data_IF_782183049397
#
_entry.id   IF_782183049397
#
_cell.length_a   1.000
_cell.length_b   1.000
_cell.length_c   1.000
_cell.angle_alpha   90.00
_cell.angle_beta   90.00
_cell.angle_gamma   90.00
#
_symmetry.space_group_name_H-M   'P 1'
#
loop_
_entity.id
_entity.type
_entity.pdbx_description
1 polymer ?
#
# COMPACT_ATOMS: atom_id res chain seq x y z
N UNK A 1 13.38 -43.58 -49.15
CA UNK A 1 12.85 -43.94 -47.66
C UNK A 1 13.14 -42.17 -46.90
N UNK A 2 12.29 -41.55 -47.14
CA UNK A 2 13.11 -39.90 -46.44
C UNK A 2 12.34 -39.98 -44.75
N UNK A 3 13.59 -40.04 -44.19
CA UNK A 3 13.22 -39.92 -42.99
C UNK A 3 13.04 -37.90 -42.50
N UNK A 4 11.37 -37.87 -42.01
CA UNK A 4 11.36 -36.19 -42.16
C UNK A 4 11.02 -36.38 -40.59
N UNK A 5 12.44 -35.80 -39.84
CA UNK A 5 12.83 -34.99 -38.57
C UNK A 5 12.09 -33.85 -38.23
N UNK A 6 10.69 -34.51 -37.81
CA UNK A 6 10.22 -33.37 -37.00
C UNK A 6 11.07 -32.54 -35.77
N UNK A 7 11.50 -31.03 -36.38
CA UNK A 7 12.01 -30.33 -35.17
C UNK A 7 10.82 -29.78 -34.32
N UNK A 8 10.59 -30.34 -33.24
CA UNK A 8 9.70 -29.73 -32.06
C UNK A 8 10.50 -28.95 -31.65
N UNK A 9 10.28 -27.20 -32.16
CA UNK A 9 10.49 -26.35 -31.51
C UNK A 9 10.16 -25.96 -30.35
N UNK A 10 9.88 -25.82 -28.77
CA UNK A 10 10.02 -25.65 -27.63
C UNK A 10 9.73 -24.56 -27.79
N UNK A 11 8.98 -23.24 -27.89
CA UNK A 11 9.16 -22.09 -28.03
C UNK A 11 8.59 -21.83 -26.33
N UNK A 12 9.83 -21.37 -25.83
CA UNK A 12 9.76 -21.07 -24.51
C UNK A 12 9.19 -19.72 -24.53
N UNK A 13 7.90 -20.04 -23.69
CA UNK A 13 7.00 -18.81 -23.07
C UNK A 13 7.86 -18.05 -22.53
N UNK A 14 8.10 -16.96 -23.35
CA UNK A 14 8.67 -15.84 -22.52
C UNK A 14 8.07 -15.24 -21.24
N UNK A 15 8.64 -15.20 -20.25
CA UNK A 15 8.05 -14.62 -18.76
C UNK A 15 7.51 -13.29 -18.94
N UNK A 16 6.32 -12.92 -19.86
CA UNK A 16 5.96 -11.76 -20.08
C UNK A 16 4.49 -11.55 -19.15
N UNK A 17 4.21 -13.07 -18.76
CA UNK A 17 2.96 -13.12 -17.69
C UNK A 17 2.89 -12.52 -16.60
N UNK A 18 2.97 -11.54 -16.34
CA UNK A 18 3.08 -10.48 -15.21
C UNK A 18 4.24 -10.87 -13.97
N UNK A 19 4.60 -9.55 -13.67
CA UNK A 19 5.37 -9.47 -12.42
C UNK A 19 4.75 -10.11 -11.44
N UNK A 20 4.70 -11.59 -10.40
CA UNK A 20 4.19 -11.57 -9.52
C UNK A 20 4.92 -12.00 -7.99
N UNK A 21 6.10 -10.61 -8.30
CA UNK A 21 6.78 -10.74 -6.57
C UNK A 21 5.86 -9.93 -5.94
N UNK A 22 6.01 -10.18 -4.63
CA UNK A 22 5.54 -9.34 -3.78
C UNK A 22 6.29 -7.55 -4.09
N UNK A 23 5.58 -6.83 -3.79
CA UNK A 23 6.07 -5.21 -3.40
C UNK A 23 6.94 -5.19 -2.76
N UNK A 24 8.42 -4.39 -3.38
CA UNK A 24 9.99 -3.74 -3.04
C UNK A 24 9.37 -2.20 -2.90
N UNK A 25 10.00 -2.09 -1.60
CA UNK A 25 10.08 -0.89 -1.19
C UNK A 25 11.21 -0.09 -1.17
N UNK A 26 11.29 1.37 -1.95
CA UNK A 26 12.80 1.69 -1.37
C UNK A 26 12.84 1.93 0.25
N UNK A 27 14.25 1.70 0.64
CA UNK A 27 14.36 2.12 2.27
C UNK A 27 14.26 3.73 2.48
N UNK A 28 13.08 3.56 3.84
CA UNK A 28 13.15 4.76 4.22
C UNK A 28 14.02 4.49 6.00
N UNK A 29 14.09 5.96 6.75
CA UNK A 29 14.20 6.06 7.65
C UNK A 29 13.26 6.70 8.91
N UNK A 30 12.30 6.29 8.45
CA UNK A 30 11.01 6.39 9.47
C UNK A 30 11.33 5.71 10.58
N UNK A 31 10.86 6.29 11.84
CA UNK A 31 10.52 5.48 13.05
C UNK A 31 9.90 3.86 13.17
N UNK A 32 10.40 2.92 13.56
CA UNK A 32 9.19 1.79 13.57
C UNK A 32 8.68 2.00 14.99
N UNK A 33 7.41 1.71 15.18
CA UNK A 33 6.94 1.40 16.50
C UNK A 33 6.34 -0.19 15.88
N UNK A 34 6.71 -0.74 17.36
CA UNK A 34 5.91 -2.15 17.53
C UNK A 34 4.70 -2.39 18.28
N UNK A 35 4.05 -2.79 17.56
CA UNK A 35 2.26 -2.85 18.38
C UNK A 35 2.28 -4.39 18.60
N UNK A 36 1.13 -4.61 19.78
CA UNK A 36 0.97 -5.60 20.23
C UNK A 36 0.33 -6.63 18.86
N UNK A 37 -0.62 -5.78 18.44
CA UNK A 37 -2.02 -6.39 17.11
C UNK A 37 -1.08 -6.38 15.92
N UNK A 38 -0.33 -5.83 15.35
CA UNK A 38 -0.08 -5.50 14.12
C UNK A 38 1.12 -5.62 13.73
N UNK A 39 2.33 -6.33 14.54
CA UNK A 39 3.67 -6.17 14.18
C UNK A 39 4.34 -4.38 14.31
N UNK A 40 5.28 -4.63 13.08
CA UNK A 40 6.06 -3.32 12.81
C UNK A 40 5.07 -2.74 12.29
N UNK A 41 5.18 -1.03 12.23
CA UNK A 41 4.45 0.03 12.05
C UNK A 41 5.28 0.95 12.15
N UNK A 42 5.31 2.28 11.48
CA UNK A 42 5.50 3.51 11.21
C UNK A 42 5.28 4.23 12.39
N UNK A 43 5.81 4.86 13.27
CA UNK A 43 5.43 5.65 14.30
C UNK A 43 5.33 7.12 13.74
N UNK A 44 3.95 7.65 14.25
CA UNK A 44 3.56 9.19 13.49
C UNK A 44 3.51 9.68 14.64
N UNK A 45 4.30 10.68 15.19
CA UNK A 45 3.88 12.34 16.38
C UNK A 45 2.89 12.66 16.11
N UNK A 46 2.39 13.16 17.75
CA UNK A 46 0.94 13.66 17.80
C UNK A 46 0.72 14.95 17.13
N UNK A 47 2.11 15.68 16.32
CA UNK A 47 1.54 16.65 15.39
C UNK A 47 1.36 16.06 13.81
N UNK A 48 1.45 14.82 13.67
CA UNK A 48 1.23 14.37 12.69
C UNK A 48 2.40 14.26 11.49
N UNK A 49 2.24 14.32 10.50
CA UNK A 49 3.63 14.44 9.64
C UNK A 49 3.41 13.69 7.71
N UNK A 50 4.02 13.63 6.97
CA UNK A 50 3.76 13.17 5.92
C UNK A 50 5.12 11.72 5.50
N UNK A 51 4.25 10.75 4.83
CA UNK A 51 4.89 9.63 4.71
C UNK A 51 5.07 9.39 3.56
N UNK A 52 6.31 9.45 2.78
CA UNK A 52 6.36 8.83 1.59
C UNK A 52 6.84 7.16 1.19
N UNK A 53 6.18 6.71 0.33
CA UNK A 53 7.29 5.44 0.45
C UNK A 53 6.96 4.90 -1.14
N UNK A 54 7.81 4.25 -1.72
CA UNK A 54 8.33 4.39 -3.36
C UNK A 54 8.58 2.79 -3.92
N UNK A 55 7.55 2.25 -4.66
CA UNK A 55 7.74 1.01 -4.75
C UNK A 55 8.76 0.95 -6.06
N UNK A 56 10.08 -0.16 -5.75
CA UNK A 56 10.97 -0.20 -7.12
C UNK A 56 10.44 -1.56 -8.02
N UNK A 57 9.61 -2.47 -7.85
CA UNK A 57 9.10 -3.43 -9.23
C UNK A 57 7.55 -3.31 -9.26
N UNK A 58 6.99 -2.29 -9.00
CA UNK A 58 6.11 -1.60 -10.03
C UNK A 58 5.65 -0.21 -10.48
N UNK A 59 5.60 0.15 -11.26
CA UNK A 59 5.29 1.47 -12.09
C UNK A 59 4.11 1.86 -11.53
N UNK A 60 3.20 1.17 -11.51
CA UNK A 60 1.88 1.93 -11.05
C UNK A 60 1.02 0.90 -10.21
N UNK A 61 0.17 1.30 -8.85
CA UNK A 61 -0.41 0.54 -8.22
C UNK A 61 -1.44 1.58 -7.81
N UNK A 62 -2.68 0.91 -6.84
CA UNK A 62 -3.73 1.86 -6.45
C UNK A 62 -3.89 1.47 -5.03
N UNK A 63 -4.56 2.47 -3.99
CA UNK A 63 -5.43 2.07 -2.60
C UNK A 63 -6.23 1.29 -3.23
N UNK A 64 -6.48 0.13 -2.27
CA UNK A 64 -7.85 -0.35 -2.16
C UNK A 64 -8.66 0.07 -1.36
N UNK A 65 -8.21 -0.15 0.29
CA UNK A 65 -8.86 0.60 1.02
C UNK A 65 -8.11 1.53 2.46
N UNK A 66 -8.23 2.26 3.03
CA UNK A 66 -7.66 2.77 4.08
C UNK A 66 -8.32 2.48 5.50
N UNK A 67 -8.09 1.89 6.50
CA UNK A 67 -8.44 1.81 7.55
C UNK A 67 -8.10 2.37 8.84
N UNK A 68 -8.80 3.11 9.27
CA UNK A 68 -8.65 4.48 10.18
C UNK A 68 -8.65 3.63 11.47
N UNK A 69 -8.13 4.16 12.82
CA UNK A 69 -9.41 3.10 13.92
C UNK A 69 -8.38 4.69 15.04
N UNK A 70 -9.41 4.96 16.11
CA UNK A 70 -9.48 5.29 17.53
C UNK A 70 -9.77 4.49 18.12
N UNK A 71 -8.46 4.24 19.33
CA UNK A 71 -8.90 3.47 20.64
C UNK A 71 -9.85 2.16 19.72
N UNK A 72 -10.96 1.84 20.35
CA UNK A 72 -11.39 0.48 20.27
C UNK A 72 -12.81 0.37 18.56
N UNK A 73 -12.73 1.75 18.39
CA UNK A 73 -13.35 1.95 16.86
C UNK A 73 -12.46 2.06 15.38
N UNK A 74 -13.02 1.12 14.51
CA UNK A 74 -12.39 1.20 13.22
C UNK A 74 -13.18 1.86 12.67
N UNK A 75 -13.07 2.56 11.37
CA UNK A 75 -13.34 2.50 10.38
C UNK A 75 -12.82 2.44 8.72
N UNK A 76 -13.45 1.85 7.86
CA UNK A 76 -12.71 1.09 6.97
C UNK A 76 -13.05 2.17 5.55
N UNK A 77 -12.58 3.04 4.57
CA UNK A 77 -12.48 3.43 4.27
C UNK A 77 -12.07 3.76 2.62
N UNK A 78 -13.56 3.27 1.75
CA UNK A 78 -12.92 2.56 0.68
C UNK A 78 -13.59 3.71 -0.78
N UNK A 79 -12.79 3.32 -1.71
CA UNK A 79 -12.96 4.42 -3.12
C UNK A 79 -14.08 3.87 -3.88
N UNK A 80 -15.62 4.12 -3.53
CA UNK A 80 -16.44 3.88 -4.03
C UNK A 80 -17.25 4.16 -5.06
N UNK A 81 -17.41 4.27 -6.17
CA UNK A 81 -17.39 3.01 -6.73
C UNK A 81 -16.39 2.60 -7.69
N UNK A 82 -15.64 1.72 -7.79
CA UNK A 82 -14.80 0.96 -8.07
C UNK A 82 -14.05 1.16 -9.92
N UNK A 83 -14.90 1.73 -10.25
CA UNK A 83 -15.00 2.15 -11.94
C UNK A 83 -14.21 3.05 -12.40
N UNK A 84 -14.16 3.96 -11.72
CA UNK A 84 -13.21 5.17 -11.81
C UNK A 84 -11.90 5.33 -11.72
N UNK A 85 -10.27 5.20 -12.10
CA UNK A 85 -9.53 5.18 -12.36
C UNK A 85 -8.96 6.34 -11.17
N UNK A 86 -9.54 7.35 -11.41
CA UNK A 86 -9.09 8.53 -10.39
C UNK A 86 -9.30 8.19 -9.04
N UNK A 87 -10.31 7.07 -8.42
CA UNK A 87 -10.79 6.97 -7.15
C UNK A 87 -9.71 6.41 -6.16
N UNK A 88 -9.18 5.95 -7.05
CA UNK A 88 -8.00 4.83 -6.71
C UNK A 88 -6.67 5.38 -6.18
N UNK A 89 -6.42 6.51 -6.44
CA UNK A 89 -5.18 7.33 -6.56
C UNK A 89 -5.40 7.89 -5.37
N UNK A 90 -6.32 8.36 -4.70
CA UNK A 90 -6.65 9.26 -3.46
C UNK A 90 -7.61 8.85 -2.30
N UNK A 91 -7.47 8.32 -1.39
CA UNK A 91 -8.41 8.28 -0.13
C UNK A 91 -8.18 8.90 0.77
N UNK A 92 -9.09 10.32 1.56
CA UNK A 92 -9.47 10.92 2.73
C UNK A 92 -9.96 10.63 3.55
N UNK A 93 -9.65 10.52 4.49
CA UNK A 93 -10.20 9.77 5.40
C UNK A 93 -10.32 10.38 6.77
N UNK A 94 -10.94 10.71 8.55
CA UNK A 94 -11.40 11.42 9.09
C UNK A 94 -10.02 12.23 9.68
N UNK A 95 -8.62 11.80 9.53
CA UNK A 95 -7.40 12.12 9.89
C UNK A 95 -6.47 11.95 9.25
N UNK A 96 -6.95 11.15 8.28
CA UNK A 96 -5.45 11.10 7.00
C UNK A 96 -6.00 11.10 5.54
N UNK A 97 -4.90 11.42 4.85
CA UNK A 97 -4.79 11.82 3.15
C UNK A 97 -3.86 10.54 2.68
N UNK A 98 -4.40 9.64 2.12
CA UNK A 98 -3.88 8.59 1.46
C UNK A 98 -3.46 8.78 -0.58
N UNK A 99 -2.15 9.13 -1.12
CA UNK A 99 -2.34 9.27 -2.68
C UNK A 99 -1.37 8.61 -3.21
N UNK A 100 -1.69 8.26 -4.27
CA UNK A 100 -0.61 7.60 -5.41
C UNK A 100 -0.53 8.44 -6.37
N UNK A 101 0.53 8.63 -6.68
CA UNK A 101 1.34 9.07 -8.30
C UNK A 101 2.42 8.11 -8.88
N UNK A 102 2.14 7.22 -9.66
CA UNK A 102 2.71 6.35 -10.51
C UNK A 102 3.13 5.07 -9.40
N UNK A 103 4.55 5.19 -9.17
CA UNK A 103 4.69 3.72 -7.74
C UNK A 103 4.64 4.85 -6.50
N UNK A 104 4.36 5.85 -6.17
CA UNK A 104 4.61 6.29 -4.91
C UNK A 104 3.37 6.48 -4.25
N UNK A 105 3.61 6.02 -3.24
CA UNK A 105 2.25 6.17 -2.01
C UNK A 105 2.50 7.66 -1.13
N UNK A 106 1.74 8.53 -1.12
CA UNK A 106 2.18 9.32 0.04
C UNK A 106 0.49 9.86 1.15
N UNK A 107 1.07 9.71 2.52
CA UNK A 107 0.14 9.46 3.58
C UNK A 107 0.49 10.35 4.22
N UNK A 108 -0.15 11.25 4.56
CA UNK A 108 -0.51 12.70 5.36
C UNK A 108 -1.66 12.48 6.64
N UNK A 109 -0.99 12.93 7.90
CA UNK A 109 -1.82 12.90 8.83
C UNK A 109 -1.59 14.02 9.81
N UNK A 110 -2.97 14.24 9.98
CA UNK A 110 -3.22 15.43 10.85
C UNK A 110 -3.23 15.34 12.60
N UNK A 111 -2.74 16.19 13.15
CA UNK A 111 -2.40 15.93 14.40
C UNK A 111 -3.48 15.01 15.07
N UNK A 112 -2.83 14.71 16.15
CA UNK A 112 -4.21 13.80 17.64
C UNK A 112 -3.78 14.67 17.93
N UNK A 113 -5.11 15.68 18.44
CA UNK A 113 -5.81 15.87 19.93
C UNK A 113 -6.52 14.99 20.85
N UNK A 114 -6.61 13.58 20.55
CA UNK A 114 -7.15 13.34 21.18
C UNK A 114 -6.41 12.06 22.29
N UNK A 115 -7.06 11.96 23.24
CA UNK A 115 -6.21 11.04 23.92
C UNK A 115 -5.82 9.72 24.16
N UNK A 116 -6.44 9.17 22.48
CA UNK A 116 -6.64 8.02 22.35
C UNK A 116 -4.70 7.46 21.25
N UNK A 117 -4.80 6.70 20.95
CA UNK A 117 -3.74 6.60 19.98
C UNK A 117 -4.51 5.87 18.76
N UNK A 118 -3.98 6.47 17.68
CA UNK A 118 -4.55 6.21 16.17
C UNK A 118 -4.01 4.99 15.33
N UNK A 119 -4.31 4.29 14.91
CA UNK A 119 -4.00 3.30 13.68
C UNK A 119 -4.18 3.62 12.70
N UNK A 120 -3.40 3.37 11.66
CA UNK A 120 -3.61 3.16 9.93
C UNK A 120 -3.11 2.27 9.12
N UNK A 121 -4.42 1.72 8.34
CA UNK A 121 -3.98 0.80 8.06
C UNK A 121 -3.91 1.48 6.14
N UNK A 122 -2.66 1.54 5.35
CA UNK A 122 -3.13 1.68 4.20
C UNK A 122 -3.34 0.17 2.93
N UNK A 123 -3.76 -0.17 2.55
CA UNK A 123 -3.95 -1.36 1.91
C UNK A 123 -3.59 -0.72 0.40
N UNK A 124 -2.35 -1.51 -0.45
CA UNK A 124 -2.17 -0.98 -2.08
C UNK A 124 -2.31 -2.30 -2.61
N UNK A 125 -2.46 -2.42 -3.84
CA UNK A 125 -2.55 -3.14 -5.04
C UNK A 125 -2.10 -2.91 -6.35
N UNK A 126 -1.06 -3.96 -6.51
CA UNK A 126 -0.50 -3.91 -7.93
C UNK A 126 -1.38 -4.99 -8.99
N UNK A 127 -2.09 -4.88 -9.30
CA UNK A 127 -3.18 -6.12 -10.10
C UNK A 127 -3.52 -7.18 -8.70
N UNK A 128 -2.81 -8.50 -9.06
CA UNK A 128 -3.36 -9.23 -8.02
C UNK A 128 -2.43 -9.47 -7.01
N UNK A 129 -1.08 -8.34 -6.87
CA UNK A 129 -0.05 -8.30 -6.04
C UNK A 129 -0.61 -7.33 -4.84
N UNK A 130 -1.10 -7.75 -3.80
CA UNK A 130 -1.32 -6.84 -2.33
C UNK A 130 -0.11 -6.70 -1.44
N UNK A 131 -0.47 -5.49 -0.92
CA UNK A 131 0.76 -5.19 0.17
C UNK A 131 -0.44 -4.07 1.42
N UNK A 132 0.05 -3.71 2.57
CA UNK A 132 -0.13 -2.89 3.35
C UNK A 132 0.70 -2.27 4.43
N UNK A 133 0.92 -0.89 4.32
CA UNK A 133 1.60 0.20 5.32
C UNK A 133 0.59 0.10 6.09
N UNK A 134 1.38 -0.20 7.55
CA UNK A 134 0.77 0.00 8.82
C UNK A 134 1.10 1.25 9.82
N UNK A 135 0.81 2.22 10.58
CA UNK A 135 1.54 3.14 10.98
C UNK A 135 0.57 3.11 12.73
N UNK A 136 1.10 3.57 13.11
CA UNK A 136 0.90 4.27 14.69
C UNK A 136 1.46 5.45 15.33
N UNK A 137 -0.12 6.63 15.39
CA UNK A 137 -0.04 8.00 15.73
C UNK A 137 -0.27 7.78 17.22
N UNK A 138 0.50 8.20 18.15
CA UNK A 138 0.72 8.13 19.46
C UNK A 138 -0.46 9.59 19.76
N UNK A 139 -1.26 9.45 20.88
CA UNK A 139 -2.29 10.72 21.91
C UNK A 139 -0.44 11.16 22.52
N UNK A 140 -0.78 12.36 23.06
CA UNK A 140 0.04 12.87 23.82
C UNK A 140 0.96 12.17 24.41
#
# INVERSE_FOLDING_TARGET
MLLFTCILSLASCSKDDGDWDAMKWEKNNYEEALTPSFGKAIGVPKLGGTYTFKCKNYKNFWIEYVNESVGDKTKTIINVPAYDDKLYSEVKGDFTSSKVEGNTLTVTFAPNETQNGRYVRVNVSAGDIFDKIMFVQKPE
#
